data_IF_966670264096
#
_entry.id   IF_966670264096
#
_cell.length_a   1.000
_cell.length_b   1.000
_cell.length_c   1.000
_cell.angle_alpha   90.00
_cell.angle_beta   90.00
_cell.angle_gamma   90.00
#
_symmetry.space_group_name_H-M   'P 1'
#
loop_
_entity.id
_entity.type
_entity.pdbx_description
1 polymer ?
#
# COMPACT_ATOMS: atom_id res chain seq x y z
N UNK A 1 5.95 1.46 -12.46
CA UNK A 1 5.56 2.40 -11.39
C UNK A 1 6.67 3.37 -10.59
N UNK A 2 7.24 3.60 -10.52
CA UNK A 2 8.33 4.37 -9.80
C UNK A 2 7.47 5.39 -9.38
N UNK A 3 6.65 5.80 -10.37
CA UNK A 3 5.89 7.21 -9.31
C UNK A 3 4.64 6.79 -8.33
N UNK A 4 4.61 4.95 -7.75
CA UNK A 4 3.62 4.93 -7.09
C UNK A 4 4.30 5.66 -5.65
N UNK A 5 5.35 5.93 -5.40
CA UNK A 5 6.18 6.16 -4.15
C UNK A 5 5.62 7.74 -3.77
N UNK A 6 5.36 8.46 -4.97
CA UNK A 6 4.87 9.66 -4.94
C UNK A 6 3.60 9.99 -4.39
N UNK A 7 2.88 9.15 -4.75
CA UNK A 7 1.30 8.86 -3.96
C UNK A 7 1.38 8.88 -2.94
N UNK A 8 1.97 8.41 -2.21
CA UNK A 8 2.02 7.79 -0.42
C UNK A 8 1.98 9.04 0.47
N UNK A 9 2.49 10.74 -0.36
CA UNK A 9 2.46 11.89 0.68
C UNK A 9 1.22 12.77 0.16
N UNK A 10 0.92 12.09 -0.63
CA UNK A 10 -0.55 13.39 -1.10
C UNK A 10 -1.52 13.95 -0.27
N UNK A 11 -1.59 15.46 -0.07
CA UNK A 11 -2.33 16.29 0.24
C UNK A 11 -3.50 15.50 0.20
N UNK A 12 -4.57 16.15 1.00
CA UNK A 12 -6.22 15.91 0.77
C UNK A 12 -6.63 16.36 -0.20
N UNK A 13 -6.22 17.04 -0.72
CA UNK A 13 -6.86 18.27 -1.62
C UNK A 13 -6.75 17.43 -2.98
N UNK A 14 -5.21 16.72 -3.44
CA UNK A 14 -4.69 16.10 -4.48
C UNK A 14 -5.61 14.90 -4.62
N UNK A 15 -5.47 13.71 -3.12
CA UNK A 15 -6.28 12.68 -3.26
C UNK A 15 -7.56 12.77 -3.46
N UNK A 16 -8.31 13.78 -3.22
CA UNK A 16 -9.84 13.95 -3.88
C UNK A 16 -9.79 14.74 -4.85
N UNK A 17 -9.55 14.96 -5.51
CA UNK A 17 -8.85 15.07 -7.25
C UNK A 17 -8.89 14.05 -7.74
N UNK A 18 -8.43 13.16 -7.26
CA UNK A 18 -7.27 11.70 -8.08
C UNK A 18 -8.78 11.13 -7.54
N UNK A 19 -9.42 10.73 -6.57
CA UNK A 19 -10.73 10.39 -6.02
C UNK A 19 -11.52 10.52 -7.44
N UNK A 20 -11.99 11.88 -7.65
CA UNK A 20 -13.04 12.34 -8.32
C UNK A 20 -12.77 11.91 -9.53
N UNK A 21 -11.44 12.08 -10.39
CA UNK A 21 -11.04 11.52 -11.78
C UNK A 21 -11.37 10.31 -11.96
N UNK A 22 -11.11 9.52 -11.17
CA UNK A 22 -11.36 7.74 -10.75
C UNK A 22 -12.65 7.44 -10.99
N UNK A 23 -13.21 8.23 -9.98
CA UNK A 23 -14.78 8.10 -10.04
C UNK A 23 -15.81 8.34 -11.39
N UNK A 24 -15.59 9.79 -12.09
CA UNK A 24 -15.64 9.72 -13.46
C UNK A 24 -15.61 9.03 -14.65
N UNK A 25 -14.42 8.60 -14.03
CA UNK A 25 -13.98 7.24 -15.50
C UNK A 25 -14.97 5.91 -14.89
N UNK A 26 -14.82 5.80 -13.96
CA UNK A 26 -15.89 4.46 -13.69
C UNK A 26 -17.35 4.80 -13.83
N UNK A 27 -17.75 5.87 -13.95
CA UNK A 27 -19.33 6.30 -14.50
C UNK A 27 -19.37 6.13 -15.65
N UNK A 28 -17.97 6.84 -16.28
CA UNK A 28 -18.60 7.04 -17.92
C UNK A 28 -18.23 5.40 -18.16
N UNK A 29 -17.29 4.53 -18.08
CA UNK A 29 -17.21 3.10 -18.34
C UNK A 29 -18.50 2.36 -18.25
N UNK A 30 -19.33 2.30 -16.92
CA UNK A 30 -20.59 1.81 -16.54
C UNK A 30 -21.79 2.70 -16.86
N UNK A 31 -21.77 3.98 -17.59
CA UNK A 31 -23.06 4.78 -18.08
C UNK A 31 -23.51 4.78 -16.36
N UNK A 32 -22.92 5.21 -15.48
CA UNK A 32 -23.82 5.34 -14.16
C UNK A 32 -24.45 6.77 -13.76
N UNK A 33 -25.50 6.81 -12.96
CA UNK A 33 -25.55 8.15 -12.95
C UNK A 33 -25.11 8.87 -11.86
N UNK A 34 -25.09 10.64 -12.22
CA UNK A 34 -24.39 11.33 -10.81
C UNK A 34 -24.41 10.66 -8.74
N UNK A 35 -25.13 10.81 -8.62
CA UNK A 35 -25.89 10.79 -6.95
C UNK A 35 -25.76 8.98 -6.99
N UNK A 36 -25.43 8.45 -8.19
CA UNK A 36 -25.62 6.71 -7.37
C UNK A 36 -24.27 6.48 -6.36
N UNK A 37 -24.26 6.08 -5.75
CA UNK A 37 -22.98 5.54 -4.63
C UNK A 37 -21.88 4.83 -5.76
N UNK A 38 -20.40 5.10 -5.76
CA UNK A 38 -19.80 4.48 -6.95
C UNK A 38 -19.28 3.46 -6.55
N UNK A 39 -19.20 2.92 -4.77
CA UNK A 39 -18.54 1.69 -4.30
C UNK A 39 -18.71 0.44 -5.49
N UNK A 40 -20.12 0.20 -4.96
CA UNK A 40 -20.81 -1.02 -6.15
C UNK A 40 -19.88 -1.21 -7.10
N UNK A 41 -19.78 -0.46 -7.42
CA UNK A 41 -19.31 0.17 -9.42
C UNK A 41 -17.71 -0.33 -9.99
N UNK A 42 -16.83 -0.16 -8.52
CA UNK A 42 -16.01 -0.45 -8.59
C UNK A 42 -15.83 -1.94 -8.18
N UNK A 43 -16.27 -2.66 -7.67
CA UNK A 43 -16.45 -3.84 -7.11
C UNK A 43 -16.87 -4.92 -8.10
N UNK A 44 -18.02 -4.37 -8.97
CA UNK A 44 -18.72 -5.18 -10.49
C UNK A 44 -17.10 -4.88 -11.73
N UNK A 45 -16.61 -3.92 -11.56
CA UNK A 45 -15.36 -4.42 -12.45
C UNK A 45 -14.20 -4.66 -11.74
N UNK A 46 -14.53 -5.15 -10.70
CA UNK A 46 -12.92 -6.02 -9.87
C UNK A 46 -11.47 -4.58 -9.70
N UNK A 47 -12.09 -3.46 -9.86
CA UNK A 47 -11.33 -2.76 -9.10
C UNK A 47 -11.14 -2.00 -7.86
N UNK A 48 -9.90 -1.83 -7.33
CA UNK A 48 -9.71 -1.05 -6.12
C UNK A 48 -9.98 0.43 -6.46
N UNK A 49 -10.24 0.82 -5.42
CA UNK A 49 -11.10 2.16 -5.20
C UNK A 49 -9.19 2.83 -4.99
N UNK A 50 -8.99 4.34 -5.04
CA UNK A 50 -7.82 5.19 -5.03
C UNK A 50 -7.03 4.54 -3.45
N UNK A 51 -7.49 4.52 -2.49
CA UNK A 51 -6.71 4.48 -1.30
C UNK A 51 -6.08 2.86 -1.62
N UNK A 52 -6.56 1.76 -1.70
CA UNK A 52 -6.60 0.38 -1.92
C UNK A 52 -5.41 -0.13 -3.18
N UNK A 53 -5.67 0.93 -4.14
CA UNK A 53 -4.78 0.86 -5.24
C UNK A 53 -3.57 1.45 -5.12
N UNK A 54 -3.41 2.70 -3.82
CA UNK A 54 -2.05 2.78 -3.56
C UNK A 54 -1.07 2.25 -2.58
N UNK A 55 -2.19 1.75 -2.06
CA UNK A 55 -1.77 0.15 -0.81
C UNK A 55 -1.12 -0.87 -1.72
N UNK A 56 -2.25 -1.11 -2.97
CA UNK A 56 -1.31 -2.18 -3.53
C UNK A 56 -0.08 -1.93 -4.26
N UNK A 57 0.03 -0.92 -4.98
CA UNK A 57 1.40 -0.32 -5.77
C UNK A 57 2.21 0.25 -4.96
N UNK A 58 2.07 0.50 -3.34
CA UNK A 58 3.05 0.37 -2.05
C UNK A 58 3.23 -0.53 -2.31
N UNK A 59 3.01 -1.88 -1.61
CA UNK A 59 3.40 -3.03 -1.20
C UNK A 59 3.91 -3.94 -2.76
N UNK A 60 3.97 -3.89 -3.76
CA UNK A 60 4.33 -4.12 -4.88
C UNK A 60 5.67 -3.60 -4.66
N UNK A 61 6.02 -2.67 -4.29
CA UNK A 61 7.04 -1.69 -4.43
C UNK A 61 7.96 -2.12 -3.38
N UNK A 62 7.40 -2.34 -2.09
CA UNK A 62 8.23 -2.61 -0.96
C UNK A 62 9.15 -4.49 -1.60
N UNK A 63 7.83 -5.27 -1.84
CA UNK A 63 8.22 -6.49 -2.03
C UNK A 63 9.24 -6.51 -3.12
N UNK A 64 9.67 -5.63 -4.08
CA UNK A 64 10.31 -5.77 -5.50
C UNK A 64 11.71 -5.18 -4.91
N UNK A 65 11.51 -4.14 -3.55
CA UNK A 65 12.38 -3.41 -3.18
C UNK A 65 13.82 -4.66 -2.47
N UNK A 66 12.46 -5.11 -1.51
CA UNK A 66 13.11 -6.35 -0.45
C UNK A 66 14.20 -7.75 -1.20
N UNK A 67 13.07 -7.83 -2.13
CA UNK A 67 13.93 -8.94 -2.87
C UNK A 67 14.62 -8.51 -4.17
N UNK A 68 15.02 -7.41 -4.41
CA UNK A 68 15.75 -7.34 -5.16
C UNK A 68 17.29 -6.41 -4.44
N UNK A 69 16.90 -6.23 -3.14
CA UNK A 69 17.97 -5.07 -2.79
C UNK A 69 17.80 -3.58 -3.50
N UNK A 70 17.06 -3.09 -4.14
CA UNK A 70 17.50 -2.21 -5.05
C UNK A 70 15.77 -1.44 -5.14
N UNK A 71 16.04 0.18 -5.11
CA UNK A 71 17.70 0.91 -5.21
C UNK A 71 18.08 0.82 -3.90
N UNK A 72 19.22 0.47 -3.78
CA UNK A 72 20.22 0.16 -2.44
C UNK A 72 20.09 1.65 -1.60
N UNK A 73 19.85 3.01 -1.78
CA UNK A 73 19.65 4.07 -1.09
C UNK A 73 18.15 3.72 -0.46
N UNK A 74 17.30 3.70 -0.94
CA UNK A 74 15.67 3.28 -0.33
C UNK A 74 15.58 2.37 0.53
N UNK A 75 16.91 0.54 0.04
CA UNK A 75 16.77 -0.40 1.11
C UNK A 75 17.63 -0.46 2.19
N UNK A 76 18.51 0.70 2.14
CA UNK A 76 19.36 1.11 3.77
C UNK A 76 18.55 1.80 4.04
N UNK A 77 17.33 2.75 4.06
CA UNK A 77 16.46 3.27 4.92
C UNK A 77 15.62 2.50 5.99
N UNK A 78 15.59 0.87 5.53
CA UNK A 78 14.50 0.18 6.30
C UNK A 78 15.62 -0.68 7.09
N UNK A 79 14.93 -0.38 8.62
CA UNK A 79 15.58 -1.38 9.15
C UNK A 79 14.70 -2.37 10.10
N UNK A 80 14.98 -3.31 9.93
CA UNK A 80 14.59 -4.53 10.82
C UNK A 80 14.33 -4.71 12.38
N UNK A 81 13.04 -4.92 12.92
CA UNK A 81 13.32 -4.91 13.87
C UNK A 81 14.43 -5.82 14.86
N UNK A 82 14.90 -6.77 14.22
CA UNK A 82 15.43 -8.29 14.21
C UNK A 82 16.87 -7.48 14.58
N UNK A 83 17.44 -6.30 13.44
CA UNK A 83 18.87 -6.03 13.90
C UNK A 83 19.12 -4.65 14.78
N UNK A 84 17.69 -4.76 15.67
CA UNK A 84 17.45 -3.88 17.17
C UNK A 84 17.80 -4.72 18.09
N UNK A 85 18.09 -5.88 17.96
CA UNK A 85 18.20 -7.27 19.50
C UNK A 85 16.47 -7.14 19.91
N UNK A 86 15.58 -6.23 19.62
CA UNK A 86 14.11 -6.52 20.30
C UNK A 86 13.86 -7.65 20.24
N UNK A 87 13.87 -8.08 21.19
CA UNK A 87 13.46 -9.19 21.85
C UNK A 87 12.79 -10.91 20.93
N UNK A 88 13.27 -11.74 20.74
CA UNK A 88 13.79 -12.52 19.39
C UNK A 88 12.31 -13.17 19.06
N UNK A 89 11.29 -13.01 18.14
CA UNK A 89 10.40 -14.42 17.52
C UNK A 89 10.56 -14.06 16.28
N UNK A 90 9.68 -15.24 15.86
CA UNK A 90 9.92 -15.03 14.09
C UNK A 90 9.00 -14.20 13.36
N UNK A 91 7.92 -13.23 13.75
CA UNK A 91 7.73 -12.46 13.80
C UNK A 91 8.14 -11.38 13.29
N UNK A 92 9.61 -10.96 13.79
CA UNK A 92 10.15 -9.82 13.78
C UNK A 92 11.54 -9.58 12.92
N UNK A 93 11.88 -10.66 12.20
CA UNK A 93 12.49 -10.46 10.77
C UNK A 93 12.02 -10.13 9.78
N UNK A 94 10.51 -10.03 9.65
CA UNK A 94 9.54 -9.88 8.52
C UNK A 94 9.12 -7.90 8.80
N UNK A 95 9.42 -7.70 10.21
CA UNK A 95 8.51 -6.70 10.37
C UNK A 95 9.39 -5.45 10.71
N UNK A 96 9.66 -4.07 9.83
CA UNK A 96 10.34 -2.98 9.86
C UNK A 96 10.05 -2.45 11.50
N UNK A 97 11.24 -2.09 11.82
CA UNK A 97 11.04 -1.04 12.94
C UNK A 97 10.55 0.55 12.39
N UNK A 98 9.84 0.91 13.27
CA UNK A 98 9.32 2.45 13.26
C UNK A 98 9.77 3.45 13.89
N UNK A 99 10.49 4.47 13.79
CA UNK A 99 11.18 5.79 14.99
C UNK A 99 10.13 6.40 15.19
N UNK A 100 10.29 6.73 16.53
CA UNK A 100 9.48 7.79 16.96
C UNK A 100 9.34 8.99 16.21
N UNK A 101 8.11 9.66 15.74
CA UNK A 101 7.80 10.83 15.43
C UNK A 101 7.48 11.72 16.08
N UNK A 102 7.96 12.73 15.86
CA UNK A 102 7.15 13.90 16.19
C UNK A 102 6.30 15.32 15.44
N UNK A 103 6.43 15.03 14.14
CA UNK A 103 5.83 15.71 13.00
C UNK A 103 5.23 15.03 12.28
N UNK A 104 3.71 15.65 11.76
CA UNK A 104 3.24 15.10 10.98
C UNK A 104 3.82 14.77 9.33
N UNK A 105 4.92 15.72 8.90
CA UNK A 105 5.38 15.69 7.96
C UNK A 105 6.19 14.67 7.99
N UNK A 106 6.98 13.90 8.89
CA UNK A 106 7.60 12.64 9.08
C UNK A 106 6.91 11.20 9.65
N UNK A 107 6.02 11.56 10.26
CA UNK A 107 4.70 10.80 10.29
C UNK A 107 4.54 9.97 8.91
N UNK A 108 4.00 11.13 7.90
CA UNK A 108 3.58 10.59 6.51
C UNK A 108 4.32 10.81 5.45
N UNK A 109 6.11 10.62 5.79
CA UNK A 109 6.96 10.49 5.00
C UNK A 109 7.12 8.96 4.98
N UNK A 110 7.54 8.78 3.26
CA UNK A 110 7.31 7.08 2.97
C UNK A 110 7.62 6.57 3.59
N UNK A 111 8.83 6.53 4.37
CA UNK A 111 9.86 5.45 5.20
C UNK A 111 8.52 4.75 6.51
N UNK A 112 7.45 6.10 6.83
CA UNK A 112 6.70 5.37 8.16
C UNK A 112 5.58 5.13 7.33
N UNK A 113 4.78 5.16 6.41
CA UNK A 113 3.72 4.85 5.87
C UNK A 113 4.11 3.60 5.03
N UNK A 114 5.50 3.54 5.00
CA UNK A 114 5.73 2.00 3.88
C UNK A 114 6.16 1.17 4.68
N UNK A 115 6.43 1.11 6.35
CA UNK A 115 7.06 0.41 7.42
C UNK A 115 5.62 0.27 8.08
N UNK A 116 4.74 1.24 8.22
CA UNK A 116 3.49 0.78 9.05
C UNK A 116 2.14 0.09 8.18
N UNK A 117 2.37 0.32 6.67
CA UNK A 117 1.88 -0.65 5.91
C UNK A 117 1.88 -2.05 5.41
N UNK A 118 3.39 -2.54 5.65
CA UNK A 118 4.31 -3.57 5.51
C UNK A 118 4.02 -4.20 6.61
N UNK A 119 3.88 -3.58 8.07
CA UNK A 119 4.08 -4.26 9.62
C UNK A 119 2.39 -4.83 9.82
N UNK A 120 1.71 -4.17 8.92
CA UNK A 120 -0.09 -4.34 8.74
C UNK A 120 -0.54 -5.80 8.06
N UNK A 121 0.65 -5.80 7.11
CA UNK A 121 0.47 -7.40 6.18
C UNK A 121 0.43 -8.51 7.09
N UNK A 122 -0.72 -9.06 6.73
CA UNK A 122 -0.32 -10.91 7.24
C UNK A 122 1.01 -11.70 6.63
N UNK A 123 1.04 -12.26 8.04
CA UNK A 123 2.69 -13.07 7.27
C UNK A 123 2.52 -14.48 6.53
N UNK A 124 1.60 -14.65 5.80
CA UNK A 124 1.49 -15.33 4.48
C UNK A 124 1.36 -14.92 3.10
N UNK A 125 0.92 -13.39 3.35
CA UNK A 125 1.44 -12.44 2.00
C UNK A 125 2.82 -12.35 2.29
N UNK A 126 3.36 -11.73 3.43
CA UNK A 126 4.87 -11.35 3.24
C UNK A 126 5.79 -12.68 2.66
N UNK A 127 5.65 -14.04 3.06
CA UNK A 127 6.19 -15.08 2.95
C UNK A 127 6.26 -15.64 1.42
N UNK A 128 5.34 -14.76 0.40
CA UNK A 128 5.67 -15.29 -0.92
C UNK A 128 6.86 -15.43 -1.66
N UNK A 129 7.05 -16.12 -2.01
CA UNK A 129 8.23 -16.25 -3.04
C UNK A 129 8.42 -16.05 -3.66
N UNK A 130 7.61 -15.37 -4.64
CA UNK A 130 7.45 -15.26 -6.47
C UNK A 130 6.63 -13.54 -6.34
N UNK A 131 6.89 -12.28 -7.15
CA UNK A 131 6.48 -11.02 -7.38
C UNK A 131 4.79 -11.32 -7.47
N UNK A 132 4.72 -12.13 -8.56
CA UNK A 132 3.32 -12.69 -9.02
C UNK A 132 2.42 -13.22 -7.70
N UNK A 133 3.02 -14.13 -7.30
CA UNK A 133 2.49 -14.90 -6.07
C UNK A 133 2.09 -13.87 -5.10
N UNK A 134 3.05 -12.82 -4.76
CA UNK A 134 2.48 -11.76 -3.98
C UNK A 134 1.81 -10.43 -4.42
N UNK A 135 1.47 -10.21 -5.57
CA UNK A 135 0.80 -9.23 -6.22
C UNK A 135 -0.62 -9.92 -6.00
N UNK A 136 -0.69 -11.11 -6.60
CA UNK A 136 -2.22 -11.67 -6.74
C UNK A 136 -2.76 -12.02 -5.18
N UNK A 137 -1.73 -11.90 -4.39
CA UNK A 137 -2.46 -12.56 -2.94
C UNK A 137 -2.81 -11.38 -2.41
N UNK A 138 -1.95 -10.28 -2.64
CA UNK A 138 -2.06 -8.85 -1.51
C UNK A 138 -3.70 -8.38 -2.77
N UNK A 139 -3.56 -7.88 -3.82
CA UNK A 139 -4.51 -7.78 -4.37
C UNK A 139 -6.22 -8.05 -3.85
N UNK A 140 -6.53 -9.69 -3.47
CA UNK A 140 -7.28 -10.50 -3.01
C UNK A 140 -7.65 -9.78 -1.06
N UNK A 141 -6.22 -9.62 -0.71
CA UNK A 141 -6.56 -9.37 0.60
C UNK A 141 -7.25 -7.85 1.00
N UNK A 142 -6.23 -6.94 -0.14
CA UNK A 142 -7.27 -5.49 -0.44
C UNK A 142 -8.51 -5.33 -0.64
N UNK A 143 -8.65 -6.23 -1.78
CA UNK A 143 -10.22 -6.37 -2.31
C UNK A 143 -11.15 -6.64 -1.17
N UNK A 144 -10.89 -7.99 -0.74
CA UNK A 144 -11.54 -8.06 0.79
C UNK A 144 -11.58 -7.35 1.57
N UNK A 145 -11.09 -6.11 1.89
CA UNK A 145 -10.95 -4.88 2.85
C UNK A 145 -11.60 -4.46 2.45
N UNK A 146 -11.37 -3.71 0.97
CA UNK A 146 -12.23 -2.51 0.21
C UNK A 146 -14.02 -3.46 0.47
N UNK A 147 -14.26 -4.38 0.41
CA UNK A 147 -15.69 -5.02 0.43
C UNK A 147 -16.30 -4.52 1.76
N UNK A 148 -15.36 -4.44 2.81
CA UNK A 148 -15.97 -5.01 4.31
C UNK A 148 -15.55 -3.00 4.65
N UNK A 149 -14.97 -2.38 4.02
CA UNK A 149 -14.94 -1.19 4.91
C UNK A 149 -15.80 0.04 3.75
#
# INVERSE_FOLDING_TARGET
>A
DYCSLVYNDLTAELNLKLQRSVNSCVRFILNVRRDEHITPHFISLNWLNVKYRRQYLLGKFLFILLKNLHPEYLYNLFITKAQLDLRTTRAIYTKFYISPYRTVTYKNSFLVQSSLFWNSLPSHLIHKKTIAAFKNALYDHLMRSFRDD
#
